data_IF_814644116514
#
_entry.id   IF_814644116514
#
_cell.length_a   1.000
_cell.length_b   1.000
_cell.length_c   1.000
_cell.angle_alpha   90.00
_cell.angle_beta   90.00
_cell.angle_gamma   90.00
#
_symmetry.space_group_name_H-M   'P 1'
#
loop_
_entity.id
_entity.type
_entity.pdbx_description
1 polymer ?
#
# COMPACT_ATOMS: atom_id res chain seq x y z
N UNK A 1 21.49 -24.08 23.20
CA UNK A 1 20.46 -23.25 22.90
C UNK A 1 20.55 -22.76 21.31
N UNK A 2 19.45 -23.55 20.58
CA UNK A 2 19.16 -23.74 19.05
C UNK A 2 18.77 -22.38 18.74
N UNK A 3 19.29 -21.75 17.87
CA UNK A 3 18.89 -20.08 17.20
C UNK A 3 17.62 -21.37 15.98
N UNK A 4 16.51 -21.30 16.12
CA UNK A 4 15.51 -21.40 15.35
C UNK A 4 15.90 -20.68 14.01
N UNK A 5 15.86 -21.70 13.01
CA UNK A 5 16.02 -21.03 11.38
C UNK A 5 14.99 -20.62 10.93
N UNK A 6 15.02 -19.11 11.10
CA UNK A 6 13.80 -18.58 10.38
C UNK A 6 13.16 -19.06 8.88
N UNK A 7 12.39 -20.11 9.37
CA UNK A 7 11.74 -20.73 7.84
C UNK A 7 11.28 -19.17 6.87
N UNK A 8 11.42 -20.07 5.61
CA UNK A 8 12.05 -18.65 4.24
C UNK A 8 10.67 -17.87 4.44
N UNK A 9 10.46 -16.81 3.77
CA UNK A 9 9.67 -15.28 3.29
C UNK A 9 8.92 -16.12 2.18
N UNK A 10 8.82 -17.08 1.14
CA UNK A 10 8.44 -17.54 0.61
C UNK A 10 7.36 -18.15 -0.22
N UNK A 11 6.53 -18.95 1.12
CA UNK A 11 5.37 -19.68 1.10
C UNK A 11 4.44 -18.91 0.59
N UNK A 12 3.76 -19.09 -0.72
CA UNK A 12 2.91 -18.33 -1.44
C UNK A 12 1.30 -18.60 -0.42
N UNK A 13 0.93 -17.85 -0.66
CA UNK A 13 -0.67 -17.45 -0.10
C UNK A 13 -1.53 -18.51 -0.13
N UNK A 14 -1.38 -19.04 -1.18
CA UNK A 14 -2.39 -20.37 -1.43
C UNK A 14 -1.84 -21.79 -0.42
N UNK A 15 -0.54 -21.42 0.03
CA UNK A 15 -0.45 -23.16 1.04
C UNK A 15 -0.42 -22.23 2.34
N UNK A 16 -1.18 -21.00 2.34
CA UNK A 16 -0.90 -20.66 3.91
C UNK A 16 -2.61 -21.40 4.61
N UNK A 17 -2.63 -21.69 5.59
CA UNK A 17 -3.36 -22.00 6.45
C UNK A 17 -4.62 -21.02 6.60
N UNK A 18 -6.03 -21.26 6.35
CA UNK A 18 -6.96 -20.65 6.72
C UNK A 18 -7.56 -19.66 4.98
N UNK A 19 -6.19 -19.83 4.01
CA UNK A 19 -6.43 -19.65 2.63
C UNK A 19 -8.24 -20.25 2.11
N UNK A 20 -8.24 -21.42 1.96
CA UNK A 20 -8.98 -21.93 1.32
C UNK A 20 -10.86 -21.69 1.83
N UNK A 21 -10.61 -21.56 2.88
CA UNK A 21 -11.89 -21.04 4.42
C UNK A 21 -12.31 -19.53 3.57
N UNK A 22 -10.79 -18.10 3.41
CA UNK A 22 -11.22 -16.99 3.16
C UNK A 22 -11.16 -16.87 1.39
N UNK A 23 -10.83 -17.78 0.83
CA UNK A 23 -11.34 -18.04 -0.61
C UNK A 23 -13.02 -18.82 -0.79
N UNK A 24 -13.24 -19.50 0.10
CA UNK A 24 -14.92 -19.45 -0.09
C UNK A 24 -15.42 -18.76 0.09
N UNK A 25 -15.19 -17.69 1.49
CA UNK A 25 -15.57 -16.45 1.66
C UNK A 25 -15.48 -14.99 1.24
N UNK A 26 -15.29 -14.97 -0.36
CA UNK A 26 -14.76 -14.21 -1.16
C UNK A 26 -13.76 -13.23 -0.29
N UNK A 27 -12.85 -13.08 0.43
CA UNK A 27 -12.32 -12.43 1.21
C UNK A 27 -11.24 -11.57 0.49
N UNK A 28 -10.67 -12.37 -0.27
CA UNK A 28 -9.12 -12.70 -0.73
C UNK A 28 -9.33 -11.50 -2.17
N UNK A 29 -7.95 -11.74 -2.52
CA UNK A 29 -7.85 -10.75 -4.18
C UNK A 29 -8.72 -11.54 -4.71
N UNK A 30 -9.30 -11.04 -6.12
CA UNK A 30 -9.96 -11.43 -7.00
C UNK A 30 -9.57 -11.48 -8.39
N UNK A 31 -8.59 -11.78 -9.28
CA UNK A 31 -8.59 -11.14 -10.39
C UNK A 31 -9.95 -12.14 -11.33
N UNK A 32 -10.56 -10.95 -12.24
CA UNK A 32 -11.68 -11.42 -13.01
C UNK A 32 -10.78 -11.85 -14.45
N UNK A 33 -11.59 -12.51 -15.12
CA UNK A 33 -11.22 -12.71 -16.25
C UNK A 33 -11.44 -11.87 -17.67
N UNK A 34 -12.63 -10.81 -17.27
CA UNK A 34 -12.35 -9.74 -18.27
C UNK A 34 -12.31 -8.41 -16.99
N UNK A 35 -11.75 -7.49 -17.80
CA UNK A 35 -11.18 -6.02 -16.97
C UNK A 35 -12.82 -5.48 -15.72
N UNK A 36 -12.67 -5.61 -14.74
CA UNK A 36 -13.41 -4.91 -13.72
C UNK A 36 -13.56 -3.44 -14.08
N UNK A 37 -14.55 -2.72 -13.94
CA UNK A 37 -14.99 -1.16 -13.82
C UNK A 37 -14.11 -1.29 -12.74
N UNK A 38 -13.64 0.68 -12.86
CA UNK A 38 -13.34 1.24 -11.35
C UNK A 38 -14.05 1.54 -10.07
N UNK A 39 -14.46 -0.13 -9.24
CA UNK A 39 -14.62 0.01 -8.16
C UNK A 39 -14.44 1.17 -6.68
N UNK A 40 -13.25 1.50 -6.85
CA UNK A 40 -12.48 2.04 -5.70
C UNK A 40 -12.15 3.77 -6.25
N UNK A 41 -13.27 4.53 -5.26
CA UNK A 41 -12.90 6.18 -5.57
C UNK A 41 -12.56 6.82 -4.22
N UNK A 42 -11.94 7.78 -4.23
CA UNK A 42 -10.98 7.80 -4.74
C UNK A 42 -9.85 6.60 -5.18
N UNK A 43 -9.37 6.43 -6.66
CA UNK A 43 -8.60 5.40 -7.23
C UNK A 43 -6.96 5.76 -6.52
N UNK A 44 -6.09 5.38 -5.97
CA UNK A 44 -4.57 5.52 -5.34
C UNK A 44 -3.97 5.91 -5.72
N UNK A 45 -4.29 5.92 -7.65
CA UNK A 45 -3.33 6.70 -8.26
C UNK A 45 -3.90 8.41 -8.24
N UNK A 46 -5.86 8.36 -8.08
CA UNK A 46 -5.80 9.75 -7.77
C UNK A 46 -5.12 10.22 -6.10
N UNK A 47 -5.40 9.18 -5.22
CA UNK A 47 -4.61 10.04 -4.06
C UNK A 47 -3.10 9.87 -3.63
N UNK A 48 -2.56 9.27 -4.65
CA UNK A 48 -1.08 9.74 -4.90
C UNK A 48 -0.61 10.83 -5.32
N UNK A 49 -1.72 11.21 -6.78
CA UNK A 49 -1.87 12.74 -7.29
C UNK A 49 -2.18 13.66 -6.11
N UNK A 50 -2.55 13.41 -5.42
CA UNK A 50 -3.44 14.61 -4.45
C UNK A 50 -1.90 14.46 -3.49
N UNK A 51 -1.44 13.45 -2.98
CA UNK A 51 -0.22 13.52 -2.24
C UNK A 51 0.57 14.51 -2.15
N UNK A 52 1.28 14.05 -3.66
CA UNK A 52 2.26 15.17 -4.59
C UNK A 52 1.71 16.32 -4.26
N UNK A 53 0.22 16.58 -4.98
CA UNK A 53 0.21 18.34 -4.79
C UNK A 53 -0.03 18.82 -3.84
N UNK A 54 -0.31 18.44 -2.71
CA UNK A 54 -0.49 18.89 -1.40
C UNK A 54 0.82 19.07 -0.93
N UNK A 55 1.64 17.82 -1.16
CA UNK A 55 3.25 18.43 -0.15
C UNK A 55 3.94 19.76 -0.85
N UNK A 56 3.79 19.68 -2.91
CA UNK A 56 4.35 20.83 -2.80
C UNK A 56 3.94 21.86 -2.52
N UNK A 57 2.55 21.98 -2.25
CA UNK A 57 1.69 23.71 -1.95
C UNK A 57 1.94 23.53 -0.52
N UNK A 58 2.26 22.82 0.55
CA UNK A 58 2.93 22.97 2.18
C UNK A 58 4.43 23.01 1.52
N UNK A 59 5.08 22.82 1.57
CA UNK A 59 6.85 23.09 0.93
C UNK A 59 6.80 24.60 0.67
N UNK A 60 5.81 24.84 -0.45
CA UNK A 60 6.37 26.26 -0.77
C UNK A 60 5.75 27.14 -0.07
N UNK A 61 4.49 26.93 0.64
CA UNK A 61 3.85 27.55 1.69
C UNK A 61 5.07 27.96 2.79
N UNK A 62 5.52 26.62 3.44
CA UNK A 62 6.54 27.02 4.40
C UNK A 62 7.53 27.85 3.82
N UNK A 63 8.17 28.02 2.53
CA UNK A 63 9.46 28.89 2.23
C UNK A 63 8.95 29.61 1.80
N UNK A 64 7.85 30.42 1.77
CA UNK A 64 6.97 31.29 0.77
C UNK A 64 6.98 32.49 2.86
N UNK A 65 6.48 31.57 3.35
CA UNK A 65 6.19 32.05 5.25
C UNK A 65 7.43 32.82 5.27
N UNK A 66 8.15 31.41 5.75
CA UNK A 66 10.13 31.76 6.10
C UNK A 66 10.27 32.72 5.72
N UNK A 67 10.09 33.65 4.42
CA UNK A 67 11.29 34.40 3.10
C UNK A 67 10.38 35.44 3.66
N UNK A 68 9.31 35.99 3.98
CA UNK A 68 8.77 37.11 5.03
C UNK A 68 8.79 37.44 6.48
N UNK A 69 9.44 36.62 7.22
CA UNK A 69 9.87 36.43 8.65
C UNK A 69 11.35 36.55 8.44
N UNK A 70 12.11 37.06 9.86
CA UNK A 70 13.38 37.84 9.88
C UNK A 70 13.74 36.72 11.27
N UNK A 71 14.80 36.31 11.70
CA UNK A 71 15.64 35.71 12.47
C UNK A 71 14.58 34.64 12.97
N UNK A 72 14.25 34.47 14.66
CA UNK A 72 13.85 33.38 14.79
C UNK A 72 12.47 32.86 14.39
N UNK A 73 11.87 33.91 13.76
CA UNK A 73 10.47 33.56 13.07
C UNK A 73 10.38 32.90 11.44
N UNK A 74 11.66 33.05 11.03
CA UNK A 74 12.06 32.00 9.63
C UNK A 74 12.62 30.73 10.16
N UNK A 75 13.46 30.50 11.59
CA UNK A 75 13.75 29.26 11.82
C UNK A 75 12.16 28.43 12.40
N UNK A 76 11.33 29.03 13.37
CA UNK A 76 10.42 28.90 13.56
C UNK A 76 9.18 27.93 12.64
N UNK A 77 8.99 29.07 11.55
CA UNK A 77 8.27 28.39 10.13
C UNK A 77 8.83 27.29 9.48
N UNK A 78 10.24 27.28 9.19
CA UNK A 78 10.98 26.13 8.66
C UNK A 78 10.46 24.86 9.43
N UNK A 79 10.57 25.11 10.85
CA UNK A 79 10.84 23.89 11.60
C UNK A 79 9.60 23.18 11.88
N UNK A 80 8.65 24.06 12.42
CA UNK A 80 7.14 23.68 12.94
C UNK A 80 6.77 23.04 11.30
N UNK A 81 6.85 23.75 9.97
CA UNK A 81 6.20 23.64 9.17
C UNK A 81 6.89 22.43 8.18
N UNK A 82 7.95 22.10 8.69
CA UNK A 82 8.98 20.85 8.19
C UNK A 82 8.07 19.54 9.15
N UNK A 83 7.87 20.01 10.15
CA UNK A 83 7.29 18.74 10.91
C UNK A 83 5.66 18.53 10.61
N UNK A 84 4.88 19.68 10.45
CA UNK A 84 3.99 19.71 9.72
C UNK A 84 3.37 18.98 8.19
N UNK A 85 4.46 19.27 7.60
CA UNK A 85 4.80 18.71 6.56
C UNK A 85 4.77 16.98 6.21
N UNK A 86 5.40 16.81 7.00
CA UNK A 86 6.44 15.23 7.93
C UNK A 86 4.98 14.37 7.97
N UNK A 87 4.38 15.15 9.06
CA UNK A 87 3.17 14.46 9.36
C UNK A 87 1.42 14.68 8.31
N UNK A 88 1.71 15.30 7.39
CA UNK A 88 0.66 15.10 6.10
C UNK A 88 1.05 14.31 5.11
N UNK A 89 2.59 14.31 4.88
CA UNK A 89 2.76 13.41 3.76
C UNK A 89 2.41 11.70 4.91
N UNK A 90 2.94 11.36 6.03
CA UNK A 90 2.61 10.56 6.53
C UNK A 90 1.50 9.62 6.57
N UNK A 91 -0.11 10.91 6.84
CA UNK A 91 -0.94 10.17 6.49
C UNK A 91 -1.43 10.37 5.66
N UNK A 92 -1.11 10.71 4.37
CA UNK A 92 -1.11 10.50 3.12
C UNK A 92 -0.75 9.59 2.07
N UNK A 93 0.49 9.55 2.49
CA UNK A 93 0.82 7.92 2.63
C UNK A 93 -0.12 6.39 2.98
N UNK A 94 -0.31 6.74 3.92
CA UNK A 94 -1.06 5.49 4.71
C UNK A 94 -2.31 5.24 3.45
N UNK A 95 -2.68 6.28 3.23
CA UNK A 95 -4.17 6.37 2.78
C UNK A 95 -4.11 5.97 1.05
N UNK A 96 -2.88 6.02 0.44
CA UNK A 96 -2.25 5.72 -0.86
C UNK A 96 -2.43 4.23 -0.82
N UNK A 97 -1.98 3.53 0.72
CA UNK A 97 -1.69 2.44 0.49
C UNK A 97 -3.22 1.65 0.60
N UNK A 98 -3.68 2.17 1.73
CA UNK A 98 -5.17 1.55 1.66
C UNK A 98 -6.44 1.36 1.01
N UNK A 99 -6.12 2.67 -0.47
CA UNK A 99 -6.90 2.99 -1.51
C UNK A 99 -6.30 1.78 -2.60
N UNK A 100 -5.08 1.20 -2.17
CA UNK A 100 -4.11 0.13 -3.07
C UNK A 100 -4.44 -0.78 -2.57
N UNK A 101 -4.62 -1.15 -1.12
CA UNK A 101 -5.77 -2.27 -1.17
C UNK A 101 -7.07 -3.06 -1.44
N UNK A 102 -7.37 -1.94 -1.19
CA UNK A 102 -9.16 -1.77 -2.11
C UNK A 102 -8.92 -1.90 -2.97
N UNK A 103 -8.28 -1.45 -3.98
CA UNK A 103 -8.16 -1.97 -5.50
C UNK A 103 -7.82 -3.47 -5.81
N UNK A 104 -6.65 -3.70 -5.16
CA UNK A 104 -6.25 -5.26 -5.10
C UNK A 104 -7.58 -6.07 -4.67
N UNK A 105 -8.19 -5.64 -3.77
CA UNK A 105 -9.47 -6.62 -3.67
C UNK A 105 -10.81 -7.29 -4.70
N UNK A 106 -10.46 -5.91 -5.51
CA UNK A 106 -10.97 -6.13 -6.99
C UNK A 106 -10.64 -6.56 -8.22
N UNK A 107 -9.04 -6.90 -7.83
CA UNK A 107 -8.27 -7.59 -9.02
C UNK A 107 -7.82 -6.71 -10.10
N UNK A 108 -7.66 -5.14 -9.79
CA UNK A 108 -6.84 -4.19 -10.12
C UNK A 108 -6.40 -3.00 -9.81
N UNK A 109 -5.44 -2.65 -10.07
CA UNK A 109 -4.51 -1.51 -9.87
C UNK A 109 -4.65 -0.39 -10.46
N UNK A 110 -4.72 0.97 -10.43
CA UNK A 110 -4.47 1.99 -11.07
C UNK A 110 -3.04 3.16 -10.77
N UNK A 111 -2.62 2.18 -9.64
CA UNK A 111 -1.47 3.23 -9.45
C UNK A 111 -0.10 2.18 -9.76
N UNK A 112 0.99 2.19 -11.29
CA UNK A 112 1.86 1.45 -11.56
C UNK A 112 2.70 1.50 -10.19
N UNK A 113 3.29 0.85 -9.08
CA UNK A 113 4.56 0.57 -8.28
C UNK A 113 5.32 -0.61 -8.26
N UNK A 114 6.57 -0.56 -8.46
CA UNK A 114 7.15 -1.57 -8.82
C UNK A 114 7.88 -1.75 -7.06
N UNK A 115 8.32 -0.44 -6.69
CA UNK A 115 8.56 0.10 -5.53
C UNK A 115 8.37 0.93 -4.36
N UNK A 116 8.70 0.87 -3.16
CA UNK A 116 8.48 1.43 -1.64
C UNK A 116 6.87 1.13 -0.92
N UNK A 117 6.90 1.88 0.01
CA UNK A 117 5.88 0.93 1.19
C UNK A 117 5.14 2.51 2.02
N UNK A 118 3.69 1.91 2.27
CA UNK A 118 2.75 3.19 2.26
C UNK A 118 2.64 3.15 3.71
N UNK A 119 2.80 2.21 4.91
CA UNK A 119 2.82 2.23 6.12
C UNK A 119 3.88 2.18 6.76
N UNK A 120 4.05 2.59 7.98
CA UNK A 120 5.15 2.45 9.27
C UNK A 120 4.35 1.60 10.06
N UNK A 121 4.95 0.30 10.28
CA UNK A 121 4.76 -0.73 11.07
C UNK A 121 5.24 -1.96 11.43
N UNK A 122 4.53 -2.80 12.17
CA UNK A 122 5.32 -3.99 13.13
C UNK A 122 6.13 -4.74 12.61
N UNK A 123 6.37 -5.63 11.17
CA UNK A 123 6.72 -6.47 10.80
C UNK A 123 8.12 -5.95 9.94
N UNK A 124 8.58 -6.97 9.06
CA UNK A 124 10.09 -7.42 8.57
C UNK A 124 9.51 -6.57 7.30
N UNK A 125 10.33 -5.14 7.21
CA UNK A 125 10.11 -4.96 5.88
C UNK A 125 11.09 -5.42 5.56
N UNK A 126 11.13 -6.35 3.87
CA UNK A 126 12.44 -6.63 2.96
C UNK A 126 13.42 -5.64 2.93
N UNK A 127 14.71 -6.28 3.20
CA UNK A 127 15.62 -5.83 3.19
C UNK A 127 16.30 -4.66 2.26
N UNK A 128 15.19 -4.38 1.62
CA UNK A 128 15.41 -3.13 0.30
C UNK A 128 14.22 -1.90 -0.04
N UNK A 129 13.20 -2.70 0.74
CA UNK A 129 12.16 -1.86 0.62
C UNK A 129 11.27 -3.14 0.03
N UNK A 130 9.46 -2.74 -0.23
CA UNK A 130 8.85 -3.40 -0.54
C UNK A 130 8.59 -3.09 -2.21
N UNK A 131 9.32 -5.11 -2.71
CA UNK A 131 9.37 -4.71 -3.96
C UNK A 131 7.42 -5.54 -4.59
N UNK A 132 6.79 -4.80 -5.25
CA UNK A 132 5.51 -5.21 -5.81
C UNK A 132 5.59 -5.51 -6.76
N UNK A 133 4.77 -6.85 -7.35
CA UNK A 133 4.38 -7.89 -7.99
C UNK A 133 3.26 -7.69 -8.99
N UNK A 134 2.74 -6.63 -9.33
CA UNK A 134 1.31 -5.75 -10.06
C UNK A 134 1.47 -6.79 -11.34
N UNK A 135 2.00 -7.75 -11.55
CA UNK A 135 1.88 -8.52 -13.09
C UNK A 135 0.57 -9.33 -12.87
N UNK A 136 0.12 -9.52 -11.53
CA UNK A 136 -1.48 -10.46 -11.08
C UNK A 136 -2.35 -9.51 -11.66
N UNK A 137 -2.05 -8.65 -11.32
CA UNK A 137 -3.38 -7.54 -11.59
C UNK A 137 -3.54 -6.87 -12.42
N UNK A 138 -4.74 -6.49 -13.40
CA UNK A 138 -5.76 -5.55 -14.28
C UNK A 138 -4.79 -4.26 -13.73
N UNK A 139 -3.68 -3.49 -14.81
CA UNK A 139 -3.60 -2.14 -14.33
C UNK A 139 -4.45 -1.23 -15.26
N UNK A 140 -5.32 -0.42 -14.89
CA UNK A 140 -6.04 0.12 -15.24
C UNK A 140 -6.02 1.95 -15.31
N UNK A 141 -6.45 2.88 -16.17
CA UNK A 141 -5.95 4.05 -16.43
C UNK A 141 -7.48 4.87 -15.19
N UNK A 142 -6.64 5.55 -14.69
CA UNK A 142 -7.10 6.09 -13.12
C UNK A 142 -8.29 7.05 -13.65
N UNK A 143 -8.27 7.64 -14.55
CA UNK A 143 -9.76 9.00 -15.14
C UNK A 143 -10.76 7.66 -15.78
N UNK A 144 -10.39 6.88 -16.88
CA UNK A 144 -11.17 6.25 -17.75
C UNK A 144 -11.41 5.21 -17.55
N UNK A 145 -10.82 4.28 -16.42
CA UNK A 145 -10.51 2.15 -16.59
C UNK A 145 -10.14 2.01 -17.81
N UNK A 146 -10.09 2.66 -18.60
CA UNK A 146 -8.88 2.12 -19.90
C UNK A 146 -8.15 0.83 -19.26
N UNK A 147 -8.29 -0.17 -20.24
CA UNK A 147 -6.73 -0.93 -19.68
C UNK A 147 -5.73 -0.85 -20.29
N UNK A 148 -4.71 -0.66 -19.46
CA UNK A 148 -3.42 -0.43 -20.04
C UNK A 148 -2.56 -1.51 -19.55
N UNK A 149 -3.09 -2.76 -18.83
CA UNK A 149 -2.33 -3.72 -18.96
C UNK A 149 -3.19 -4.57 -18.31
N UNK A 150 -3.09 -6.06 -19.14
CA UNK A 150 -3.95 -7.44 -18.63
C UNK A 150 -2.83 -8.13 -17.34
N UNK A 151 -3.06 -8.97 -16.85
CA UNK A 151 -2.86 -9.91 -15.65
C UNK A 151 -1.97 -10.85 -16.49
N UNK A 152 -0.72 -11.29 -16.32
CA UNK A 152 0.04 -12.47 -16.57
C UNK A 152 0.16 -13.53 -15.74
N UNK A 153 -0.96 -14.35 -15.71
CA UNK A 153 -1.54 -15.57 -14.81
C UNK A 153 -0.68 -16.31 -13.68
N UNK A 154 0.14 -15.65 -13.62
CA UNK A 154 1.48 -16.37 -12.60
C UNK A 154 1.74 -16.07 -11.30
N UNK A 155 0.59 -16.32 -10.37
CA UNK A 155 1.28 -16.15 -8.71
C UNK A 155 -0.35 -15.19 -8.33
N UNK A 156 -0.12 -15.84 -6.86
CA UNK A 156 -0.89 -14.90 -6.23
C UNK A 156 -1.13 -13.32 -6.13
N UNK A 157 -1.71 -12.58 -6.57
CA UNK A 157 -1.71 -11.14 -6.73
C UNK A 157 -1.93 -10.61 -5.36
N UNK A 158 -1.19 -9.65 -5.69
CA UNK A 158 -1.01 -8.66 -4.21
C UNK A 158 -2.40 -8.23 -3.37
N UNK A 159 -2.01 -8.40 -2.09
CA UNK A 159 -2.80 -7.62 -1.39
C UNK A 159 -2.87 -8.29 0.21
N UNK A 160 -4.38 -8.54 1.10
CA UNK A 160 -3.83 -9.11 2.14
C UNK A 160 -4.69 -10.39 2.38
N UNK A 161 -3.99 -11.49 2.85
CA UNK A 161 -4.27 -12.74 3.35
C UNK A 161 -4.12 -13.14 4.45
N UNK A 162 -4.42 -14.19 4.53
CA UNK A 162 -4.03 -14.83 6.33
C UNK A 162 -3.08 -15.55 6.26
N UNK A 163 -2.41 -14.81 7.26
CA UNK A 163 -0.86 -14.29 7.64
C UNK A 163 -0.11 -15.59 8.38
N UNK A 164 0.87 -16.47 7.52
CA UNK A 164 1.46 -17.54 8.00
C UNK A 164 2.24 -17.08 9.40
N UNK A 165 2.78 -15.82 9.15
CA UNK A 165 3.69 -15.36 10.85
C UNK A 165 2.71 -15.13 11.83
N UNK A 166 1.53 -14.54 12.09
CA UNK A 166 0.35 -14.13 12.79
C UNK A 166 -1.20 -15.21 12.76
N UNK A 167 -0.82 -16.20 13.77
CA UNK A 167 -2.29 -16.55 13.36
C UNK A 167 -3.72 -15.91 13.79
N UNK A 168 -4.95 -15.99 13.10
CA UNK A 168 -5.76 -14.95 12.90
C UNK A 168 -5.49 -13.95 12.20
N UNK A 169 -4.69 -13.28 12.58
CA UNK A 169 -4.43 -11.86 11.36
C UNK A 169 -4.53 -12.21 9.94
N UNK A 170 -4.01 -10.68 9.47
CA UNK A 170 -4.01 -10.68 7.70
C UNK A 170 -2.92 -10.22 7.81
N UNK A 171 -2.18 -10.58 6.40
CA UNK A 171 -0.85 -9.59 5.78
C UNK A 171 -0.58 -9.44 4.74
N UNK A 172 0.08 -8.54 4.80
CA UNK A 172 -0.13 -8.17 3.20
C UNK A 172 1.05 -9.39 2.55
N UNK A 173 0.87 -9.13 1.31
CA UNK A 173 1.44 -10.13 0.41
C UNK A 173 1.74 -9.19 -0.95
N UNK A 174 2.78 -9.20 -1.29
CA UNK A 174 3.14 -7.67 -2.65
C UNK A 174 3.17 -8.28 -3.61
N UNK A 175 3.30 -9.72 -3.90
CA UNK A 175 2.94 -10.54 -5.10
C UNK A 175 4.03 -11.41 -5.10
N UNK A 176 5.02 -11.08 -4.51
CA UNK A 176 6.78 -11.66 -4.08
C UNK A 176 6.93 -11.80 -2.86
N UNK A 177 6.70 -11.56 -1.92
CA UNK A 177 6.86 -11.72 -0.23
C UNK A 177 5.70 -11.28 0.26
N UNK A 178 5.97 -11.71 1.48
CA UNK A 178 5.26 -11.58 2.85
C UNK A 178 5.86 -10.20 3.45
N UNK A 179 5.15 -9.16 3.63
CA UNK A 179 4.98 -7.55 3.88
C UNK A 179 4.44 -7.98 5.61
N UNK A 180 5.30 -7.34 6.86
CA UNK A 180 4.43 -7.77 8.23
C UNK A 180 3.84 -6.43 8.73
N UNK A 181 3.18 -6.24 7.36
CA UNK A 181 1.74 -5.07 7.55
C UNK A 181 0.43 -6.01 7.98
N UNK A 182 -0.41 -6.03 9.06
CA UNK A 182 -1.11 -6.47 9.58
C UNK A 182 -2.58 -5.98 9.36
N UNK A 183 -3.94 -6.90 9.51
CA UNK A 183 -4.84 -6.08 9.50
C UNK A 183 -5.95 -6.92 10.16
N UNK A 184 -6.82 -6.85 11.23
CA UNK A 184 -7.71 -7.41 11.15
C UNK A 184 -8.36 -7.68 10.33
N UNK A 185 -8.80 -9.56 10.63
CA UNK A 185 -10.27 -10.16 9.49
C UNK A 185 -11.30 -9.17 9.46
N UNK A 186 -11.57 -8.41 10.76
CA UNK A 186 -13.04 -7.83 11.05
C UNK A 186 -12.50 -6.05 10.15
N UNK A 187 -11.78 -6.12 9.58
CA UNK A 187 -11.49 -4.34 8.89
C UNK A 187 -11.32 -3.00 10.25
N UNK A 188 -11.25 -4.04 10.97
CA UNK A 188 -11.36 -2.98 12.38
C UNK A 188 -9.85 -2.52 12.72
N UNK A 189 -9.05 -1.56 12.11
CA UNK A 189 -7.97 -1.10 12.32
C UNK A 189 -8.07 -0.32 13.78
N UNK A 190 -6.87 -0.76 14.97
CA UNK A 190 -6.94 -0.32 16.24
C UNK A 190 -5.62 0.99 16.07
#
# INVERSE_FOLDING_TARGET
MGSSRSVPSRTPPREVAGYAEAYAAGLLPRVPSTPPPLMVVPTARAAFRRLLATTVIAFLTVLLLAKTLSGAGAMAAVGLGGILVLVLIHRQLARVGDQLIAEFRHGYATLDVSWGGFWFGEGHTGTTGEAWDLRGLWLLDASTGAVRRGPAGHGDPPGMYPSPHAPGRWELWTGVEWHGHFDDPAGTRR
#
